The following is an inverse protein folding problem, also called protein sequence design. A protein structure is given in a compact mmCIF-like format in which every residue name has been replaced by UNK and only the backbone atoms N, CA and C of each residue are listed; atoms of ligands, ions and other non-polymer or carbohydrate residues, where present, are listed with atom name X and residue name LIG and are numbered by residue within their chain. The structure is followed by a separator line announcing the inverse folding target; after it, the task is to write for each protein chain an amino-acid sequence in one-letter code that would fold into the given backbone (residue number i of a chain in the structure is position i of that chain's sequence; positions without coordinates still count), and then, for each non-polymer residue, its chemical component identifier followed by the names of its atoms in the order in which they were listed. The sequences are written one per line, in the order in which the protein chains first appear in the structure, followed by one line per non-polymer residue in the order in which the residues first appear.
data_IF_109272731802
#
_entry.id   IF_109272731802
#
_cell.length_a   1.000
_cell.length_b   1.000
_cell.length_c   1.000
_cell.angle_alpha   90.00
_cell.angle_beta   90.00
_cell.angle_gamma   90.00
#
_symmetry.space_group_name_H-M   'P 1'
#
loop_
_entity.id
_entity.type
_entity.pdbx_description
1 polymer ?
#
# COMPACT_ATOMS: atom_id res chain seq x y z
N UNK A 1 -29.25 11.15 0.20
CA UNK A 1 -29.11 9.69 -0.57
C UNK A 1 -28.08 10.31 -1.97
N UNK A 2 -28.86 11.47 -2.42
CA UNK A 2 -28.65 12.00 -3.25
C UNK A 2 -27.06 12.94 -3.74
N UNK A 3 -26.89 13.54 -2.13
CA UNK A 3 -25.58 14.04 -2.49
C UNK A 3 -24.62 12.78 -2.50
N UNK A 4 -24.78 12.07 -1.75
CA UNK A 4 -23.87 10.68 -1.69
C UNK A 4 -23.69 10.18 -3.40
N UNK A 5 -24.39 10.22 -3.57
CA UNK A 5 -24.23 9.64 -4.73
C UNK A 5 -23.66 10.34 -6.18
N UNK A 6 -23.17 11.60 -5.75
CA UNK A 6 -22.69 12.63 -6.57
C UNK A 6 -21.27 12.53 -6.59
N UNK A 7 -20.68 12.06 -5.16
CA UNK A 7 -18.96 11.27 -4.79
C UNK A 7 -19.03 9.98 -5.45
N UNK A 8 -19.79 8.99 -4.94
CA UNK A 8 -19.59 7.56 -4.34
C UNK A 8 -20.57 7.18 -5.71
N UNK A 9 -19.84 5.81 -6.38
CA UNK A 9 -20.43 5.02 -7.40
C UNK A 9 -21.53 4.20 -6.52
N UNK A 10 -22.71 3.95 -7.09
CA UNK A 10 -23.45 3.07 -6.57
C UNK A 10 -22.91 1.74 -5.72
N UNK A 11 -21.84 0.78 -6.12
CA UNK A 11 -21.30 -0.06 -5.83
C UNK A 11 -20.19 0.39 -4.96
N UNK A 12 -19.65 1.57 -4.48
CA UNK A 12 -18.78 1.72 -3.43
C UNK A 12 -19.81 2.01 -2.33
N UNK A 13 -20.95 2.92 -2.70
CA UNK A 13 -22.01 3.00 -1.36
C UNK A 13 -22.41 1.58 -0.80
N UNK A 14 -22.62 0.67 -1.82
CA UNK A 14 -23.47 -0.70 -1.18
C UNK A 14 -21.81 -1.23 -0.57
N UNK A 15 -20.70 -1.29 -1.40
CA UNK A 15 -19.56 -2.10 -0.29
C UNK A 15 -19.43 -1.07 0.97
N UNK A 16 -19.77 0.13 1.54
CA UNK A 16 -19.41 1.04 2.82
C UNK A 16 -20.64 0.48 3.66
N UNK A 17 -21.89 0.75 3.18
CA UNK A 17 -22.55 0.18 3.85
C UNK A 17 -22.66 -1.35 4.32
N UNK A 18 -22.38 -1.90 3.64
CA UNK A 18 -22.12 -3.63 3.80
C UNK A 18 -20.83 -3.88 5.01
N UNK A 19 -19.67 -2.93 4.67
CA UNK A 19 -18.46 -2.63 5.63
C UNK A 19 -18.93 -2.48 6.65
N UNK A 20 -19.81 -1.14 7.37
CA UNK A 20 -20.26 -0.81 8.16
C UNK A 20 -20.65 -1.59 9.21
N UNK A 21 -22.50 -2.87 8.62
CA UNK A 21 -22.34 -3.52 8.65
C UNK A 21 -22.47 -5.20 9.40
N UNK A 22 -20.99 -5.06 8.74
CA UNK A 22 -19.97 -6.54 8.98
C UNK A 22 -19.22 -5.82 10.08
N UNK A 23 -18.40 -4.89 10.18
CA UNK A 23 -18.13 -4.00 11.50
C UNK A 23 -18.77 -3.69 12.43
N UNK A 24 -20.06 -3.73 12.60
CA UNK A 24 -20.83 -3.11 13.66
C UNK A 24 -21.62 -4.94 14.28
N UNK A 25 -21.64 -5.53 13.06
CA UNK A 25 -22.03 -6.78 13.52
C UNK A 25 -20.58 -7.83 14.37
N UNK A 26 -19.60 -7.46 13.65
CA UNK A 26 -18.46 -7.99 14.67
C UNK A 26 -18.27 -7.05 16.27
N UNK A 27 -18.31 -6.30 16.25
CA UNK A 27 -18.31 -5.03 17.45
C UNK A 27 -19.32 -5.38 18.44
N UNK A 28 -20.31 -6.28 17.80
CA UNK A 28 -21.55 -6.92 18.71
C UNK A 28 -21.44 -8.07 19.45
N UNK A 29 -20.59 -9.01 18.64
CA UNK A 29 -20.15 -10.29 18.68
C UNK A 29 -18.83 -10.69 19.67
N UNK A 30 -18.27 -9.45 18.83
CA UNK A 30 -16.67 -9.97 19.52
C UNK A 30 -16.38 -8.93 20.20
N UNK A 31 -16.15 -9.48 21.66
CA UNK A 31 -15.90 -8.71 23.04
C UNK A 31 -14.77 -7.96 22.02
N UNK A 32 -13.85 -6.97 21.82
CA UNK A 32 -12.83 -6.15 21.48
C UNK A 32 -11.97 -6.27 22.48
N UNK A 33 -11.18 -7.19 22.98
CA UNK A 33 -10.39 -7.21 24.38
C UNK A 33 -9.49 -6.55 24.26
N UNK A 34 -8.72 -6.01 25.41
CA UNK A 34 -7.44 -5.35 25.16
C UNK A 34 -6.29 -5.95 24.29
N UNK A 35 -5.79 -6.67 23.62
CA UNK A 35 -5.50 -7.12 22.46
C UNK A 35 -5.62 -6.01 21.09
N UNK A 36 -7.19 -5.70 20.75
CA UNK A 36 -7.08 -5.09 19.58
C UNK A 36 -7.48 -3.57 20.13
N UNK A 37 -7.20 -3.27 21.23
CA UNK A 37 -6.71 -2.28 21.63
C UNK A 37 -5.41 -1.85 21.54
N UNK A 38 -4.46 -2.96 21.86
CA UNK A 38 -3.42 -2.40 21.72
C UNK A 38 -2.84 -2.43 20.34
N UNK A 39 -3.64 -3.26 19.41
CA UNK A 39 -3.42 -3.29 17.95
C UNK A 39 -3.60 -2.20 17.47
N UNK A 40 -4.72 -1.29 17.77
CA UNK A 40 -4.99 0.26 17.09
C UNK A 40 -3.59 1.10 17.91
N UNK A 41 -3.44 1.02 19.42
CA UNK A 41 -2.33 1.82 19.82
C UNK A 41 -1.15 1.40 18.85
N UNK A 42 -0.84 0.67 18.44
CA UNK A 42 0.82 0.21 17.78
C UNK A 42 0.98 0.72 16.40
N UNK A 43 -0.56 0.79 15.64
CA UNK A 43 -0.21 1.31 14.47
C UNK A 43 -0.68 2.78 14.66
N UNK A 44 -0.51 3.05 15.50
CA UNK A 44 -0.73 4.66 15.58
C UNK A 44 0.27 5.44 16.71
N UNK A 45 1.71 4.23 16.96
CA UNK A 45 2.49 4.64 17.65
C UNK A 45 3.37 5.84 17.02
N UNK A 46 4.03 6.77 17.86
CA UNK A 46 4.89 7.93 17.95
C UNK A 46 5.68 8.37 16.23
N UNK A 47 6.35 6.93 16.33
CA UNK A 47 6.77 6.40 15.10
C UNK A 47 6.58 6.68 14.03
N UNK A 48 5.13 5.98 13.79
CA UNK A 48 4.50 5.67 12.79
C UNK A 48 3.59 6.72 12.50
N UNK A 49 3.12 7.29 13.28
CA UNK A 49 2.58 8.51 13.37
C UNK A 49 3.22 9.52 12.53
N UNK A 50 4.39 9.84 13.14
CA UNK A 50 5.26 10.54 12.19
C UNK A 50 5.21 10.19 10.79
N UNK A 51 5.58 9.18 10.15
CA UNK A 51 6.00 8.67 9.29
C UNK A 51 4.59 9.27 7.98
N UNK A 52 3.19 8.55 8.49
CA UNK A 52 1.78 9.32 8.16
C UNK A 52 1.83 10.72 7.75
N UNK A 53 2.25 11.51 9.02
CA UNK A 53 2.07 13.16 8.87
C UNK A 53 2.81 13.22 7.59
N UNK A 54 4.37 12.98 7.25
CA UNK A 54 4.99 13.51 6.52
C UNK A 54 4.59 13.02 5.07
N UNK A 55 3.93 11.57 4.95
CA UNK A 55 3.34 10.80 3.69
C UNK A 55 1.97 11.76 3.16
N UNK A 56 1.10 12.53 4.10
CA UNK A 56 -0.27 13.58 4.14
C UNK A 56 0.58 14.63 3.48
N UNK A 57 1.68 15.55 4.16
CA UNK A 57 2.02 16.48 3.84
C UNK A 57 2.95 16.27 2.26
N UNK A 58 3.46 15.60 2.01
CA UNK A 58 3.54 15.62 0.85
C UNK A 58 2.94 14.75 -0.56
N UNK A 59 1.88 14.09 -0.16
CA UNK A 59 0.87 14.02 -0.88
C UNK A 59 0.10 15.07 -1.40
N UNK A 60 -0.22 16.23 -0.28
CA UNK A 60 -1.08 17.14 -0.74
C UNK A 60 -0.56 18.38 -1.05
N UNK A 61 1.08 18.25 -1.22
CA UNK A 61 1.94 19.13 -2.03
C UNK A 61 2.21 18.46 -3.23
N UNK A 62 2.10 17.62 -4.01
CA UNK A 62 1.94 16.97 -4.78
C UNK A 62 0.29 17.20 -5.55
N UNK A 63 -0.92 17.09 -4.83
CA UNK A 63 -2.10 17.24 -5.29
C UNK A 63 -2.45 18.52 -5.44
N UNK A 64 -1.47 19.78 -4.78
CA UNK A 64 -1.49 21.66 -5.44
C UNK A 64 -0.37 21.15 -6.52
N UNK A 65 0.19 20.61 -6.81
CA UNK A 65 1.33 20.59 -8.20
C UNK A 65 0.37 20.28 -9.38
N UNK A 66 -0.32 18.99 -9.21
CA UNK A 66 -1.25 18.65 -10.25
C UNK A 66 -2.34 19.33 -10.14
N UNK A 67 -2.93 20.30 -9.71
CA UNK A 67 -4.18 21.22 -9.65
C UNK A 67 -3.36 22.19 -10.48
N UNK A 68 -1.99 22.69 -10.57
CA UNK A 68 -1.47 23.80 -11.54
C UNK A 68 -1.60 23.10 -12.77
N UNK A 69 -1.56 21.90 -13.39
CA UNK A 69 -1.40 21.29 -14.39
C UNK A 69 -2.36 20.90 -15.07
N UNK A 70 -3.90 21.15 -14.15
CA UNK A 70 -5.04 20.18 -14.74
C UNK A 70 -5.79 19.22 -14.42
N UNK A 71 -4.10 18.22 -13.86
CA UNK A 71 -4.66 16.87 -13.75
C UNK A 71 -5.30 16.35 -12.25
N UNK A 72 -5.46 17.36 -11.43
CA UNK A 72 -6.11 17.30 -9.65
C UNK A 72 -7.20 18.53 -9.75
N UNK A 73 -8.69 18.22 -9.82
CA UNK A 73 -9.50 18.78 -8.87
C UNK A 73 -10.05 18.17 -7.68
N UNK A 74 -10.68 18.98 -6.70
CA UNK A 74 -11.67 18.38 -5.89
C UNK A 74 -12.52 17.03 -6.06
N UNK A 75 -12.99 16.73 -7.49
CA UNK A 75 -13.52 15.68 -7.53
C UNK A 75 -12.60 14.54 -7.57
N UNK A 76 -11.76 14.74 -7.61
CA UNK A 76 -10.64 13.50 -7.68
C UNK A 76 -10.12 13.31 -6.41
N UNK A 77 -10.74 14.22 -5.48
CA UNK A 77 -10.10 13.91 -3.68
C UNK A 77 -10.61 12.21 -3.56
N UNK A 78 -11.46 11.67 -3.80
CA UNK A 78 -12.08 10.24 -2.98
C UNK A 78 -10.83 9.46 -3.89
N UNK A 79 -10.30 9.74 -5.20
CA UNK A 79 -9.45 8.35 -6.02
C UNK A 79 -7.84 9.08 -5.51
N UNK A 80 -7.66 9.94 -4.54
CA UNK A 80 -6.05 10.30 -4.14
C UNK A 80 -6.51 9.43 -2.73
N UNK A 81 -7.77 9.63 -1.79
CA UNK A 81 -7.73 8.77 -0.91
C UNK A 81 -7.63 7.77 -0.73
N UNK A 82 -7.82 6.85 -1.92
CA UNK A 82 -8.04 5.41 -2.28
C UNK A 82 -6.85 5.08 -2.32
N UNK A 83 -5.74 5.88 -3.50
CA UNK A 83 -4.45 5.58 -3.78
C UNK A 83 -3.64 6.10 -1.89
N UNK A 84 -3.86 7.02 -1.49
CA UNK A 84 -3.12 6.89 -0.20
C UNK A 84 -3.29 5.47 0.60
N UNK A 85 -4.49 5.00 0.90
CA UNK A 85 -5.04 4.13 1.70
C UNK A 85 -4.10 2.49 0.74
N UNK A 86 -4.73 2.50 -0.31
CA UNK A 86 -4.35 1.27 -0.98
C UNK A 86 -2.94 1.28 -1.57
N UNK A 87 -2.39 2.17 -1.60
CA UNK A 87 -0.99 2.31 -2.60
C UNK A 87 0.30 2.71 -1.29
N UNK A 88 -0.08 3.75 -1.02
CA UNK A 88 0.78 4.34 0.01
C UNK A 88 1.03 4.20 1.46
N UNK A 89 0.21 3.77 2.25
CA UNK A 89 0.38 3.20 3.17
C UNK A 89 0.80 1.47 3.30
N UNK A 90 0.11 0.90 2.23
CA UNK A 90 0.79 -0.63 1.91
C UNK A 90 2.39 -0.65 1.58
N UNK A 91 2.68 0.28 0.39
CA UNK A 91 4.10 0.23 0.71
C UNK A 91 4.83 0.99 1.45
N UNK A 92 4.51 1.73 2.27
CA UNK A 92 4.96 2.17 3.68
C UNK A 92 5.70 0.59 4.54
N UNK A 93 4.33 0.17 4.54
CA UNK A 93 4.92 -1.03 5.58
C UNK A 93 5.70 -1.65 4.92
N UNK A 94 5.48 -2.65 3.42
CA UNK A 94 6.63 -3.30 2.64
C UNK A 94 8.00 -2.87 2.71
N UNK A 95 8.42 -1.05 2.98
CA UNK A 95 9.55 -0.82 3.06
C UNK A 95 10.85 -1.25 3.87
N UNK A 96 10.53 -1.93 4.49
CA UNK A 96 11.60 -3.16 5.49
C UNK A 96 11.86 -4.29 4.29
N UNK A 97 11.90 -4.67 3.35
CA UNK A 97 12.40 -5.32 2.53
C UNK A 97 13.09 -5.00 1.34
N UNK A 98 13.25 -3.26 1.26
CA UNK A 98 13.71 -2.59 -0.04
C UNK A 98 15.06 -3.07 -0.03
N UNK A 99 15.78 -3.83 -0.88
CA UNK A 99 17.60 -3.92 -0.75
C UNK A 99 17.77 -2.93 -1.65
N UNK A 100 17.11 -3.35 -2.87
CA UNK A 100 17.56 -2.60 -4.33
C UNK A 100 16.62 -1.62 -4.61
N UNK A 101 17.08 -0.72 -6.00
CA UNK A 101 16.29 -0.58 -6.44
C UNK A 101 15.06 -0.72 -7.31
N UNK A 102 15.08 -1.80 -7.79
CA UNK A 102 14.27 -2.10 -8.38
C UNK A 102 13.20 -2.71 -7.52
N UNK A 103 13.31 -2.68 -6.62
CA UNK A 103 12.01 -2.99 -5.23
C UNK A 103 11.14 -2.22 -5.41
N UNK A 104 11.37 -0.78 -5.47
CA UNK A 104 10.52 0.70 -6.07
C UNK A 104 9.55 -0.22 -7.65
N UNK A 105 10.20 0.06 -8.90
CA UNK A 105 9.75 -0.60 -9.58
C UNK A 105 8.45 -1.76 -9.90
N UNK A 106 9.33 -3.16 -9.13
CA UNK A 106 8.31 -4.33 -8.85
C UNK A 106 7.05 -3.51 -7.96
N UNK A 107 7.25 -3.13 -7.08
CA UNK A 107 6.21 -2.65 -5.99
C UNK A 107 5.35 -1.90 -6.81
N UNK A 108 5.78 -1.06 -7.60
CA UNK A 108 4.85 -0.41 -8.57
C UNK A 108 4.18 -1.03 -9.35
N UNK A 109 4.47 -1.56 -10.19
CA UNK A 109 3.69 -2.78 -10.80
C UNK A 109 2.98 -4.06 -10.50
N UNK A 110 3.37 -4.31 -9.36
CA UNK A 110 2.22 -4.69 -8.42
C UNK A 110 0.72 -4.30 -7.78
N UNK A 111 1.26 -3.03 -6.76
CA UNK A 111 0.01 -3.03 -6.62
C UNK A 111 -0.82 -1.60 -7.58
N UNK A 112 0.09 -1.06 -8.62
CA UNK A 112 -0.05 -0.17 -10.00
C UNK A 112 -1.69 -1.63 -10.60
N UNK A 113 -1.18 -2.48 -10.89
CA UNK A 113 -2.21 -3.52 -11.22
C UNK A 113 -3.27 -3.47 -10.77
N UNK A 114 -3.42 -3.32 -9.61
CA UNK A 114 -4.31 -3.45 -8.40
C UNK A 114 -5.15 -2.35 -8.44
N UNK A 115 -4.61 -0.86 -8.19
CA UNK A 115 -5.14 -0.07 -7.90
C UNK A 115 -5.51 0.21 -9.41
N UNK A 116 -5.00 0.19 -10.60
CA UNK A 116 -6.24 0.24 -11.91
C UNK A 116 -7.30 -0.57 -12.13
N UNK A 117 -6.91 -1.50 -11.59
CA UNK A 117 -7.99 -3.15 -11.80
C UNK A 117 -9.54 -2.33 -10.96
N UNK A 118 -8.97 -1.63 -9.43
CA UNK A 118 -9.93 -1.22 -8.41
C UNK A 118 -10.48 0.26 -8.93
N UNK A 119 -9.90 1.15 -9.63
CA UNK A 119 -10.41 2.51 -9.94
C UNK A 119 -10.92 2.07 -11.48
N UNK A 120 -10.91 1.35 -12.24
CA UNK A 120 -10.84 0.74 -13.71
C UNK A 120 -12.85 0.11 -13.49
N UNK A 121 -12.74 -0.61 -12.17
CA UNK A 121 -13.96 -1.74 -11.91
C UNK A 121 -14.92 -0.42 -11.20
N UNK A 122 -14.39 0.15 -9.91
CA UNK A 122 -15.19 1.78 -9.41
C UNK A 122 -15.99 2.40 -10.27
N UNK A 123 -15.15 3.10 -11.23
CA UNK A 123 -15.90 3.87 -12.10
C UNK A 123 -16.08 3.54 -13.52
N UNK A 124 -16.35 2.23 -13.52
CA UNK A 124 -16.83 1.13 -15.05
C UNK A 124 -18.29 1.60 -14.66
N UNK A 125 -18.95 1.12 -15.28
CA UNK A 125 -20.52 1.54 -15.34
C UNK A 125 -20.89 0.29 -13.84
N UNK A 126 -22.07 1.34 -13.06
CA UNK A 126 -22.59 0.80 -12.10
C UNK A 126 -23.69 0.39 -12.28
N UNK A 127 -24.28 -0.57 -11.74
CA UNK A 127 -25.95 -1.31 -11.63
C UNK A 127 -26.73 -0.18 -11.00
N UNK A 128 -27.71 -0.36 -10.73
CA UNK A 128 -28.74 0.81 -10.02
C UNK A 128 -28.37 0.04 -8.43
N UNK A 129 -28.30 1.12 -7.83
CA UNK A 129 -28.12 0.62 -6.16
C UNK A 129 -28.31 -0.29 -5.74
N UNK A 130 -29.42 -0.92 -5.84
CA UNK A 130 -30.25 -1.70 -4.85
C UNK A 130 -29.72 -3.50 -5.59
N UNK A 131 -29.29 -2.76 -6.75
CA UNK A 131 -28.72 -4.42 -7.46
C UNK A 131 -27.30 -4.23 -7.27
N UNK A 132 -26.68 -3.30 -7.04
CA UNK A 132 -25.36 -3.66 -6.64
C UNK A 132 -25.24 -4.28 -4.80
N UNK A 133 -26.71 -3.52 -4.33
CA UNK A 133 -26.79 -3.61 -2.66
C UNK A 133 -26.73 -5.33 -2.25
N UNK A 134 -28.04 -5.78 -3.48
CA UNK A 134 -27.53 -7.21 -3.35
C UNK A 134 -26.80 -8.46 -3.84
N UNK A 135 -26.16 -8.01 -4.62
CA UNK A 135 -25.60 -8.97 -5.20
C UNK A 135 -23.84 -9.04 -4.14
N UNK A 136 -23.37 -7.73 -3.23
CA UNK A 136 -22.69 -8.20 -2.55
C UNK A 136 -23.00 -9.13 -1.55
N UNK A 137 -23.40 -9.33 -0.99
CA UNK A 137 -23.80 -10.36 0.35
C UNK A 137 -23.98 -11.69 -0.80
N UNK A 138 -25.16 -11.85 -1.60
CA UNK A 138 -24.60 -13.05 -2.14
C UNK A 138 -23.25 -13.53 -3.01
N UNK A 139 -22.96 -12.96 -3.47
CA UNK A 139 -20.97 -13.15 -3.42
C UNK A 139 -20.37 -13.04 -2.46
N UNK A 140 -20.77 -12.58 -1.92
CA UNK A 140 -19.83 -12.79 0.08
C UNK A 140 -20.51 -14.45 0.48
N UNK A 141 -21.58 -14.64 0.52
CA UNK A 141 -21.99 -15.80 0.93
C UNK A 141 -21.14 -16.98 -0.24
N UNK A 142 -21.43 -16.97 -1.37
CA UNK A 142 -20.91 -17.62 -2.70
C UNK A 142 -19.10 -17.99 -1.89
N UNK A 143 -18.57 -16.77 -1.78
CA UNK A 143 -17.24 -16.79 -1.46
C UNK A 143 -17.15 -17.72 -0.63
N UNK A 144 -17.38 -17.53 0.88
CA UNK A 144 -17.30 -18.42 1.90
C UNK A 144 -17.97 -19.70 2.06
N UNK A 145 -18.54 -20.18 1.51
CA UNK A 145 -18.97 -20.97 1.18
C UNK A 145 -18.16 -22.05 0.26
N UNK A 146 -17.58 -21.63 -0.93
CA UNK A 146 -16.34 -21.59 -1.66
C UNK A 146 -15.14 -21.74 -0.65
N UNK A 147 -15.02 -20.82 -0.18
CA UNK A 147 -13.62 -21.22 0.95
C UNK A 147 -14.21 -22.29 1.88
N UNK A 148 -15.33 -22.47 2.11
CA UNK A 148 -15.67 -23.99 3.34
C UNK A 148 -15.20 -25.16 2.44
N UNK A 149 -15.95 -25.01 1.23
CA UNK A 149 -15.61 -25.85 0.41
C UNK A 149 -14.34 -26.59 0.22
N UNK A 150 -13.06 -25.85 0.38
CA UNK A 150 -11.92 -25.59 -0.28
C UNK A 150 -11.15 -26.72 0.99
N UNK A 151 -11.87 -27.02 1.86
CA UNK A 151 -10.89 -27.36 3.03
C UNK A 151 -10.91 -28.61 2.80
N UNK A 152 -11.76 -29.63 2.40
CA UNK A 152 -12.04 -31.20 2.13
C UNK A 152 -12.16 -31.19 0.65
N UNK A 153 -11.09 -32.24 0.06
CA UNK A 153 -10.79 -32.39 -1.45
C UNK A 153 -12.13 -32.94 -1.85
N UNK A 154 -12.81 -33.87 -1.04
CA UNK A 154 -13.98 -34.51 -1.41
C UNK A 154 -15.46 -33.68 -1.83
N UNK A 155 -14.85 -32.15 -1.68
CA UNK A 155 -15.85 -31.02 -2.55
C UNK A 155 -15.31 -30.44 -3.60
N UNK A 156 -14.28 -30.76 -4.13
CA UNK A 156 -14.10 -30.35 -5.23
C UNK A 156 -15.01 -29.77 -7.01
N UNK A 157 -15.94 -31.15 -7.17
CA UNK A 157 -16.65 -30.24 -7.68
C UNK A 157 -17.68 -29.16 -6.90
N UNK A 158 -17.96 -28.75 -6.11
CA UNK A 158 -18.67 -28.15 -5.33
C UNK A 158 -17.62 -26.55 -5.39
N UNK A 159 -16.46 -26.44 -5.28
CA UNK A 159 -15.97 -25.41 -5.32
C UNK A 159 -15.31 -25.27 -6.65
N UNK A 160 -15.61 -26.25 -7.61
CA UNK A 160 -15.47 -25.58 -9.27
C UNK A 160 -16.81 -25.07 -9.18
N UNK A 161 -18.08 -25.16 -9.03
CA UNK A 161 -18.92 -24.80 -9.11
C UNK A 161 -19.17 -23.57 -8.83
N UNK A 162 -19.09 -23.72 -7.48
CA UNK A 162 -19.13 -22.27 -6.68
C UNK A 162 -17.89 -21.27 -7.34
N UNK A 163 -16.63 -21.46 -7.99
CA UNK A 163 -16.13 -20.58 -8.37
C UNK A 163 -16.23 -20.22 -10.22
N UNK A 164 -17.03 -20.65 -10.57
CA UNK A 164 -17.74 -20.97 -11.98
C UNK A 164 -18.31 -19.57 -12.06
N UNK A 165 -19.28 -20.11 -10.83
CA UNK A 165 -20.48 -18.49 -10.77
C UNK A 165 -19.37 -17.43 -10.44
N UNK A 166 -18.93 -17.25 -9.48
CA UNK A 166 -18.08 -16.03 -8.92
C UNK A 166 -17.32 -15.66 -10.45
N UNK A 167 -16.74 -16.90 -11.34
CA UNK A 167 -16.18 -16.13 -12.95
C UNK A 167 -17.11 -15.62 -13.80
N UNK A 168 -18.47 -16.30 -13.96
CA UNK A 168 -19.43 -15.72 -14.87
C UNK A 168 -19.62 -14.53 -14.08
N UNK A 169 -20.16 -14.40 -12.66
CA UNK A 169 -20.73 -13.25 -12.89
C UNK A 169 -19.38 -12.04 -12.91
N UNK A 170 -18.42 -12.14 -12.63
CA UNK A 170 -17.33 -11.28 -12.30
C UNK A 170 -17.20 -10.78 -14.12
N UNK A 171 -16.98 -12.31 -15.04
CA UNK A 171 -17.18 -11.90 -16.94
C UNK A 171 -18.41 -10.58 -17.49
N UNK A 172 -19.44 -11.05 -16.44
CA UNK A 172 -20.89 -10.03 -16.53
C UNK A 172 -20.74 -8.90 -15.86
N UNK A 173 -20.36 -8.65 -15.08
CA UNK A 173 -19.86 -7.57 -14.86
C UNK A 173 -18.78 -6.86 -15.61
N UNK A 174 -17.61 -7.23 -15.62
CA UNK A 174 -16.97 -6.77 -16.94
C UNK A 174 -16.93 -6.65 -18.38
N UNK A 175 -17.60 -8.02 -19.32
CA UNK A 175 -18.39 -7.42 -20.40
C UNK A 175 -19.28 -6.23 -20.59
N UNK A 176 -20.62 -5.88 -19.60
CA UNK A 176 -21.23 -5.36 -19.81
C UNK A 176 -20.65 -4.13 -19.56
N UNK A 177 -19.55 -3.66 -18.30
CA UNK A 177 -18.77 -2.43 -18.04
C UNK A 177 -18.16 -2.32 -19.63
N UNK A 178 -17.30 -2.71 -20.23
CA UNK A 178 -16.62 -2.73 -21.38
C UNK A 178 -17.93 -2.04 -22.30
N UNK A 179 -18.88 -3.17 -22.40
CA UNK A 179 -19.58 -2.49 -23.50
C UNK A 179 -20.36 -1.27 -23.41
N UNK A 180 -20.92 -0.93 -22.30
CA UNK A 180 -21.48 0.19 -22.05
C UNK A 180 -20.47 1.60 -21.91
N UNK A 181 -19.34 1.99 -21.62
CA UNK A 181 -18.04 2.17 -21.92
C UNK A 181 -17.80 2.39 -23.54
N UNK A 182 -18.53 1.73 -24.40
CA UNK A 182 -18.41 2.03 -26.06
C UNK A 182 -19.22 2.18 -26.51
N UNK A 183 -20.21 2.54 -26.08
CA UNK A 183 -21.70 3.06 -26.36
C UNK A 183 -21.29 4.64 -26.12
N UNK A 184 -20.82 4.64 -24.36
CA UNK A 184 -20.89 5.84 -24.16
C UNK A 184 -19.59 6.90 -24.10
N UNK A 185 -18.75 6.41 -24.92
CA UNK A 185 -17.09 6.68 -25.19
C UNK A 185 -17.29 8.40 -24.90
N UNK A 186 -18.26 9.90 -25.11
CA UNK A 186 -17.41 10.89 -25.23
C UNK A 186 -17.58 10.61 -23.27
N UNK A 187 -18.70 10.53 -22.36
CA UNK A 187 -18.31 10.67 -21.40
C UNK A 187 -17.17 9.68 -20.63
N UNK A 188 -16.41 8.23 -20.93
CA UNK A 188 -15.55 7.66 -20.86
C UNK A 188 -14.50 8.43 -20.79
N UNK A 189 -14.32 8.91 -22.20
CA UNK A 189 -12.96 9.70 -22.41
C UNK A 189 -13.44 11.25 -21.89
N UNK A 190 -14.15 11.85 -21.29
CA UNK A 190 -13.88 13.11 -20.28
C UNK A 190 -12.81 13.43 -19.65
N UNK A 191 -12.12 14.35 -19.83
CA UNK A 191 -11.16 14.92 -18.84
C UNK A 191 -10.99 14.16 -17.30
N UNK A 192 -11.87 14.41 -17.07
CA UNK A 192 -12.32 13.75 -15.62
C UNK A 192 -11.99 12.40 -15.38
N UNK A 193 -13.01 11.41 -16.18
CA UNK A 193 -12.87 9.64 -15.95
C UNK A 193 -11.06 9.69 -16.67
N UNK A 194 -10.15 10.42 -17.61
CA UNK A 194 -9.07 9.93 -17.75
C UNK A 194 -7.68 10.76 -16.54
N UNK A 195 -8.32 11.56 -16.12
CA UNK A 195 -7.20 11.92 -14.94
C UNK A 195 -7.47 11.21 -13.77
N UNK A 196 -8.67 10.60 -13.20
CA UNK A 196 -9.08 9.65 -12.38
C UNK A 196 -8.18 8.55 -12.76
N UNK A 197 -8.19 7.80 -14.41
CA UNK A 197 -7.42 6.98 -14.18
C UNK A 197 -5.77 6.91 -14.29
N UNK A 198 -5.71 8.25 -14.51
CA UNK A 198 -3.78 8.61 -14.54
C UNK A 198 -2.85 8.98 -13.50
N UNK A 199 -4.40 9.53 -12.50
CA UNK A 199 -4.04 10.08 -11.15
C UNK A 199 -2.92 9.07 -9.93
N UNK A 200 -3.81 8.19 -10.21
CA UNK A 200 -2.77 6.87 -9.13
C UNK A 200 -1.34 6.58 -9.92
N UNK A 201 -1.36 6.33 -10.87
CA UNK A 201 0.16 6.31 -11.65
C UNK A 201 0.72 7.71 -11.38
N UNK A 202 0.40 8.85 -11.62
CA UNK A 202 1.04 9.76 -10.78
C UNK A 202 1.47 9.94 -10.11
N UNK A 203 0.63 10.10 -9.01
CA UNK A 203 0.87 9.76 -7.44
C UNK A 203 2.42 8.71 -6.88
N UNK A 204 1.83 7.90 -7.66
CA UNK A 204 2.83 6.80 -7.20
C UNK A 204 4.39 6.67 -7.81
N UNK A 205 4.58 7.29 -8.81
CA UNK A 205 5.51 7.82 -9.70
C UNK A 205 5.89 8.89 -8.82
N UNK A 206 5.37 9.36 -8.16
CA UNK A 206 5.66 10.91 -7.56
C UNK A 206 6.39 10.55 -6.17
N UNK A 207 5.65 9.44 -5.71
CA UNK A 207 5.98 9.07 -4.27
C UNK A 207 7.49 8.32 -4.42
N UNK A 208 8.01 7.56 -4.92
CA UNK A 208 9.35 6.80 -5.09
C UNK A 208 10.34 7.73 -4.56
N UNK A 209 10.48 8.92 -4.38
CA UNK A 209 11.60 9.48 -3.96
C UNK A 209 11.03 9.61 -2.38
N UNK A 210 10.26 9.74 -2.19
CA UNK A 210 9.62 9.57 -0.77
C UNK A 210 10.12 8.41 0.14
N UNK A 211 9.49 7.09 -0.50
CA UNK A 211 9.89 6.00 -0.21
C UNK A 211 10.82 5.27 -0.23
N UNK A 212 11.88 6.23 -1.14
CA UNK A 212 13.54 5.52 -1.19
C UNK A 212 14.01 6.28 0.16
N UNK A 213 13.60 7.57 0.38
CA UNK A 213 14.44 8.08 2.16
C UNK A 213 13.84 7.63 3.04
N UNK A 214 12.27 6.69 3.55
CA UNK A 214 12.00 6.56 4.45
C UNK A 214 12.70 4.74 4.28
N UNK A 215 12.96 4.04 3.08
CA UNK A 215 13.41 3.13 2.95
C UNK A 215 15.39 3.18 3.73
N UNK A 216 15.84 4.40 3.13
CA UNK A 216 17.03 4.87 3.27
C UNK A 216 17.04 5.02 5.27
N UNK A 217 16.11 6.00 6.02
CA UNK A 217 16.17 5.94 7.28
C UNK A 217 15.99 4.81 7.77
N UNK A 218 15.09 3.99 7.76
CA UNK A 218 14.68 3.05 8.54
C UNK A 218 15.44 1.98 8.75
N UNK A 219 16.87 1.84 7.09
CA UNK A 219 17.61 0.68 7.31
C UNK A 219 19.17 1.47 7.88
N UNK A 220 19.23 3.00 7.90
CA UNK A 220 19.76 3.22 9.45
C UNK A 220 19.39 3.15 10.78
N UNK A 221 18.84 3.56 10.80
CA UNK A 221 17.66 3.11 12.30
C UNK A 221 18.17 1.81 12.59
N UNK A 222 17.70 0.67 11.98
CA UNK A 222 18.19 -0.60 12.15
C UNK A 222 19.35 -0.97 12.84
N UNK A 223 20.59 -0.02 11.42
CA UNK A 223 21.53 -0.21 11.78
C UNK A 223 22.20 -0.07 12.94
N UNK A 224 21.60 1.37 13.20
CA UNK A 224 22.14 2.40 14.91
C UNK A 224 21.56 1.71 16.00
N UNK A 225 20.65 1.19 15.39
CA UNK A 225 20.01 0.31 17.00
C UNK A 225 20.96 -0.78 17.20
N UNK A 226 21.37 -1.56 16.45
CA UNK A 226 22.26 -2.75 16.51
C UNK A 226 23.85 -1.84 17.56
N UNK A 227 24.04 -0.98 17.22
CA UNK A 227 25.53 -0.32 17.66
C UNK A 227 25.55 -0.45 19.46
N UNK A 228 24.50 -0.01 20.05
CA UNK A 228 24.63 0.25 21.77
C UNK A 228 24.53 -1.97 22.20
N UNK A 229 24.38 -2.75 21.81
CA UNK A 229 24.11 -4.05 21.34
C UNK A 229 26.00 -4.45 21.66
N UNK A 230 26.16 -3.82 20.72
CA UNK A 230 27.54 -3.98 20.44
C UNK A 230 28.89 -4.00 21.16
N UNK A 231 28.54 -2.62 21.12
CA UNK A 231 29.58 -1.82 22.41
C UNK A 231 28.89 -0.59 22.69
N UNK A 232 29.04 -0.82 24.31
CA UNK A 232 28.62 0.27 24.85
C UNK A 232 29.03 1.46 25.37
N UNK A 233 29.86 1.92 24.68
CA UNK A 233 30.57 3.43 24.53
C UNK A 233 29.90 4.28 23.93
N UNK A 234 29.56 5.34 24.52
CA UNK A 234 28.82 6.21 23.59
C UNK A 234 29.32 6.70 22.44
N UNK A 235 31.30 7.17 22.86
CA UNK A 235 31.72 8.23 22.03
C UNK A 235 32.30 6.94 20.90
N UNK A 236 32.31 5.83 20.95
CA UNK A 236 32.54 5.15 19.57
C UNK A 236 31.21 4.76 18.88
N UNK A 237 30.38 4.55 19.59
CA UNK A 237 28.65 4.63 18.60
C UNK A 237 28.59 5.81 17.92
N UNK A 238 29.42 6.74 18.58
CA UNK A 238 28.80 8.20 17.73
C UNK A 238 29.78 8.26 16.39
N UNK A 239 31.21 7.36 16.57
CA UNK A 239 32.01 7.81 15.81
C UNK A 239 31.59 7.13 14.70
N UNK A 240 31.63 5.34 15.10
CA UNK A 240 31.15 4.68 13.85
C UNK A 240 29.91 4.85 13.30
N UNK A 241 28.82 6.08 13.63
CA UNK A 241 27.81 6.45 13.19
C UNK A 241 27.88 7.09 12.08
N UNK A 242 28.65 7.94 12.18
CA UNK A 242 29.17 9.28 11.45
C UNK A 242 30.18 8.66 10.22
N UNK A 243 31.25 6.83 10.67
CA UNK A 243 31.86 6.85 9.71
C UNK A 243 31.15 6.10 8.85
N UNK A 244 29.55 5.35 8.97
CA UNK A 244 28.70 4.58 8.79
C UNK A 244 28.22 5.87 7.21
N UNK A 245 27.50 6.87 7.91
CA UNK A 245 26.87 7.74 7.00
C UNK A 245 28.01 8.19 6.24
N UNK A 246 29.06 8.69 6.38
CA UNK A 246 29.54 9.22 5.24
C UNK A 246 29.92 8.50 4.22
N UNK A 247 30.12 7.02 4.41
CA UNK A 247 30.88 6.31 3.33
C UNK A 247 29.52 5.23 2.69
N UNK A 248 27.95 5.71 3.58
CA UNK A 248 27.24 4.68 2.79
C UNK A 248 25.96 5.94 2.23
N UNK A 249 26.31 7.19 2.45
CA UNK A 249 25.48 8.63 2.12
C UNK A 249 24.12 8.18 2.26
N UNK A 250 23.40 8.97 0.63
CA UNK A 250 22.19 8.54 0.10
C UNK A 250 22.36 7.05 -0.38
N UNK A 251 22.85 5.82 -0.33
CA UNK A 251 22.73 5.24 -1.41
C UNK A 251 22.23 3.96 -0.62
N UNK A 252 21.01 3.52 -0.49
CA UNK A 252 20.43 2.43 -0.27
C UNK A 252 21.19 0.92 -0.07
N UNK A 253 21.59 0.71 -1.13
CA UNK A 253 22.80 -0.55 -1.09
C UNK A 253 23.68 -0.95 -0.60
N UNK A 254 24.35 0.29 -0.59
CA UNK A 254 25.50 0.51 0.25
C UNK A 254 25.14 0.51 2.18
N UNK A 255 23.97 1.34 2.63
CA UNK A 255 23.21 1.10 3.62
C UNK A 255 22.87 -0.18 3.92
N UNK A 256 22.20 -1.20 3.05
CA UNK A 256 21.90 -2.34 2.99
C UNK A 256 22.88 -3.32 3.04
N UNK A 257 24.17 -3.42 2.53
CA UNK A 257 25.45 -4.18 2.81
C UNK A 257 26.35 -3.77 3.64
N UNK A 258 26.04 -3.06 4.29
CA UNK A 258 26.52 -2.83 5.79
C UNK A 258 25.82 -3.01 7.13
N UNK A 259 24.68 -2.99 6.74
CA UNK A 259 23.81 -3.45 7.52
C UNK A 259 23.73 -5.43 7.84
N UNK A 260 24.18 -6.23 6.55
CA UNK A 260 23.98 -7.23 6.85
C UNK A 260 25.76 -7.61 7.20
N UNK A 261 26.40 -7.14 6.82
CA UNK A 261 27.96 -7.59 6.95
C UNK A 261 28.27 -7.34 8.63
N UNK A 262 27.52 -6.00 9.06
CA UNK A 262 28.02 -5.47 10.82
C UNK A 262 27.54 -6.41 11.22
N UNK A 263 26.65 -7.97 11.23
CA UNK A 263 26.14 -8.79 11.83
C UNK A 263 26.77 -9.16 13.06
N UNK A 264 27.68 -9.82 12.44
CA UNK A 264 29.21 -10.88 12.75
C UNK A 264 30.49 -9.84 13.37
N UNK A 265 30.34 -8.53 14.10
CA UNK A 265 31.30 -7.13 14.57
C UNK A 265 31.59 -7.80 15.99
N UNK A 266 32.43 -8.23 16.33
CA UNK A 266 32.83 -7.88 17.69
C UNK A 266 33.62 -6.35 17.31
N UNK A 267 33.23 -5.32 18.04
CA UNK A 267 33.85 -3.92 18.27
C UNK A 267 34.69 -3.42 19.16
N UNK A 268 35.24 -4.61 19.61
CA UNK A 268 36.48 -4.02 20.81
C UNK A 268 37.34 -4.01 20.22
N UNK A 269 37.70 -3.73 19.08
CA UNK A 269 38.90 -3.03 18.35
C UNK A 269 38.52 -1.82 17.58
N UNK A 270 38.82 -0.45 17.83
CA UNK A 270 38.18 0.72 17.53
C UNK A 270 39.05 0.76 15.82
N UNK A 271 39.90 0.45 15.53
CA UNK A 271 41.11 0.45 14.56
C UNK A 271 40.73 -0.05 13.53
N UNK A 272 40.05 -1.56 13.30
CA UNK A 272 39.69 -2.59 12.19
C UNK A 272 38.69 -2.34 11.43
N UNK A 273 37.64 -1.23 11.85
CA UNK A 273 36.47 -0.87 11.36
C UNK A 273 36.88 0.36 9.47
N UNK A 274 37.93 0.92 9.73
CA UNK A 274 38.33 1.58 8.81
C UNK A 274 38.79 0.66 8.10
N UNK A 275 39.87 -0.13 8.56
CA UNK A 275 40.16 -1.03 7.35
C UNK A 275 39.61 -1.87 6.38
N UNK A 276 38.56 -3.04 7.38
CA UNK A 276 37.16 -3.41 7.29
C UNK A 276 36.30 -3.01 6.15
N UNK A 277 35.82 -1.46 6.69
CA UNK A 277 34.78 -1.13 6.02
C UNK A 277 35.62 -0.80 4.70
N UNK A 278 36.73 0.03 4.27
CA UNK A 278 37.55 0.12 2.82
C UNK A 278 37.64 -1.53 2.40
N UNK A 279 38.00 -2.66 2.70
CA UNK A 279 37.47 -4.33 2.36
C UNK A 279 36.08 -4.20 2.18
N UNK A 280 35.30 -3.74 2.34
CA UNK A 280 33.79 -4.53 2.29
C UNK A 280 33.71 -3.01 0.93
N UNK A 281 34.45 -1.96 0.84
CA UNK A 281 33.71 -1.33 -0.32
C UNK A 281 34.48 -1.36 -1.32
N UNK A 282 35.59 -1.58 -1.42
CA UNK A 282 36.82 -2.32 -2.57
C UNK A 282 36.72 -3.64 -2.99
N UNK A 283 35.49 -4.31 -2.75
CA UNK A 283 35.01 -5.10 -3.63
C UNK A 283 33.85 -4.67 -4.40
N UNK A 284 33.72 -3.58 -4.89
CA UNK A 284 32.65 -3.21 -6.34
C UNK A 284 33.64 -3.23 -7.05
#
# INVERSE_FOLDING_TARGET
MEKLQEIFSTRELALIIWGVIIVIFLLIKVKLGDSFTRLIGAFFASKLSAGYLIMILYSICFLYFLNFFGLWDFTLLKDSILWFITFAIVTFFKIDKAYNNNFFIELLNEIFKLTLFLEFVSNLYTFNFWIEFLIFPILLIISLLKSFSELDIKNEITTKFLSNIIAITGLTYFALSVYKSFQDYHNFFSVHNMNSLILPVVLSTLSIPLFYFFALYNTYEQLFLRLPIMNSDPKVQKKLKLQIFYKAKFNLIKVNYLREKLIDFDVNNISDIQEKLDRITSFQ
#
